data_IF_896291797474
#
_entry.id   IF_896291797474
#
_cell.length_a   1.000
_cell.length_b   1.000
_cell.length_c   1.000
_cell.angle_alpha   90.00
_cell.angle_beta   90.00
_cell.angle_gamma   90.00
#
_symmetry.space_group_name_H-M   'P 1'
#
loop_
_entity.id
_entity.type
_entity.pdbx_description
1 polymer ?
#
# COMPACT_ATOMS: atom_id res chain seq x y z
N UNK A 1 22.34 10.92 -11.16
CA UNK A 1 21.94 9.98 -10.47
C UNK A 1 20.69 9.34 -10.92
N UNK A 2 20.57 8.09 -11.50
CA UNK A 2 19.29 8.14 -11.66
C UNK A 2 18.19 7.13 -10.31
N UNK A 3 17.85 7.77 -9.81
CA UNK A 3 16.94 6.96 -8.90
C UNK A 3 16.12 5.98 -8.75
N UNK A 4 16.25 4.83 -8.61
CA UNK A 4 16.16 3.63 -8.45
C UNK A 4 14.21 3.68 -8.12
N UNK A 5 13.28 3.57 -8.96
CA UNK A 5 12.14 3.86 -8.22
C UNK A 5 11.40 2.28 -8.14
N UNK A 6 11.44 1.90 -6.55
CA UNK A 6 11.16 0.76 -6.48
C UNK A 6 9.65 0.52 -6.57
N UNK A 7 8.86 0.34 -7.62
CA UNK A 7 7.37 0.29 -7.93
C UNK A 7 7.04 -1.10 -7.21
N UNK A 8 6.51 -0.86 -5.84
CA UNK A 8 6.15 -2.61 -4.97
C UNK A 8 4.43 -2.50 -5.11
N UNK A 9 4.12 -3.79 -5.54
CA UNK A 9 2.51 -3.86 -5.82
C UNK A 9 2.13 -3.77 -4.43
N UNK A 10 1.32 -2.93 -3.70
CA UNK A 10 0.87 -3.02 -2.10
C UNK A 10 -0.39 -3.93 -2.42
N UNK A 11 -0.43 -5.08 -1.97
CA UNK A 11 -1.87 -6.15 -3.08
C UNK A 11 -2.93 -5.91 -1.55
N UNK A 12 -2.29 -5.14 -0.21
CA UNK A 12 -3.30 -5.04 0.92
C UNK A 12 -2.75 -4.02 1.76
N UNK A 13 -3.47 -3.16 1.44
CA UNK A 13 -3.82 -2.07 2.13
C UNK A 13 -5.02 -1.74 2.79
N UNK A 14 -6.31 -2.24 2.87
CA UNK A 14 -6.72 -2.73 3.43
C UNK A 14 -6.73 -3.84 4.64
N UNK A 15 -5.92 -4.80 4.54
CA UNK A 15 -5.19 -5.56 5.84
C UNK A 15 -4.25 -4.87 6.31
N UNK A 16 -2.91 -3.63 5.63
CA UNK A 16 -2.48 -3.07 6.48
C UNK A 16 -2.95 -1.84 7.28
N UNK A 17 -4.24 -1.36 6.69
CA UNK A 17 -5.09 -0.53 7.63
C UNK A 17 -5.60 -1.20 8.75
N UNK A 18 -6.32 -2.24 8.40
CA UNK A 18 -6.90 -3.39 9.83
C UNK A 18 -5.98 -3.31 10.52
N UNK A 19 -4.56 -4.03 10.43
CA UNK A 19 -3.36 -4.24 11.15
C UNK A 19 -2.69 -3.43 11.90
N UNK A 20 -3.03 -1.70 11.23
CA UNK A 20 -2.34 -0.22 12.42
C UNK A 20 -3.56 0.20 12.71
N UNK A 21 -4.95 0.00 12.74
CA UNK A 21 -5.91 0.43 13.39
C UNK A 21 -6.36 -0.32 14.58
N UNK A 22 -5.90 -2.02 14.53
CA UNK A 22 -6.20 -2.33 15.66
C UNK A 22 -4.56 -2.54 16.18
N UNK A 23 -3.75 -2.37 16.03
CA UNK A 23 -2.27 -1.77 17.27
C UNK A 23 -2.81 -1.07 17.78
N UNK A 24 -3.43 0.47 17.30
CA UNK A 24 -3.96 1.37 18.14
C UNK A 24 -4.53 1.04 19.06
N UNK A 25 -5.65 0.41 18.60
CA UNK A 25 -6.55 0.05 19.77
C UNK A 25 -5.85 -0.94 21.22
N UNK A 26 -5.44 -1.39 20.52
CA UNK A 26 -4.23 -2.49 21.61
C UNK A 26 -3.50 -1.82 22.11
N UNK A 27 -2.65 -0.90 21.88
CA UNK A 27 -1.95 -0.15 22.83
C UNK A 27 -2.39 0.92 23.83
N UNK A 28 -4.06 0.07 23.88
CA UNK A 28 -5.05 1.99 24.35
C UNK A 28 -4.65 3.00 24.75
N UNK A 29 -4.25 3.47 23.19
CA UNK A 29 -3.37 4.92 22.75
C UNK A 29 -5.34 5.35 22.28
N UNK A 30 -5.62 4.85 21.32
CA UNK A 30 -7.24 5.38 20.77
C UNK A 30 -8.51 4.82 20.82
N UNK A 31 -9.29 5.33 20.91
CA UNK A 31 -10.74 4.69 20.86
C UNK A 31 -10.32 4.65 19.44
N UNK A 32 -11.72 3.45 19.00
CA UNK A 32 -11.90 2.79 17.94
C UNK A 32 -12.18 4.03 16.33
N UNK A 33 -12.39 5.24 17.05
CA UNK A 33 -12.69 6.18 15.79
C UNK A 33 -11.74 6.71 15.66
N UNK A 34 -11.05 7.40 16.64
CA UNK A 34 -9.94 7.95 16.45
C UNK A 34 -8.42 7.45 15.87
N UNK A 35 -8.51 5.88 16.54
CA UNK A 35 -7.55 4.69 16.04
C UNK A 35 -7.97 4.45 14.54
N UNK A 36 -9.24 4.93 13.69
CA UNK A 36 -9.33 5.04 11.93
C UNK A 36 -8.33 6.30 11.82
N UNK A 37 -9.13 7.43 12.25
CA UNK A 37 -8.63 8.30 12.25
C UNK A 37 -7.36 8.65 11.64
N UNK A 38 -6.52 8.64 12.59
CA UNK A 38 -5.45 8.36 12.68
C UNK A 38 -4.42 7.68 12.01
N UNK A 39 -4.95 6.15 11.26
CA UNK A 39 -4.51 5.19 10.34
C UNK A 39 -4.32 6.22 9.13
N UNK A 40 -5.60 6.91 8.79
CA UNK A 40 -5.82 7.46 7.58
C UNK A 40 -4.53 8.26 7.73
N UNK A 41 -4.37 9.08 8.18
CA UNK A 41 -3.57 9.96 8.70
C UNK A 41 -1.74 9.37 8.34
N UNK A 42 -1.42 7.99 9.00
CA UNK A 42 -0.14 7.68 8.99
C UNK A 42 -0.06 6.86 7.48
N UNK A 43 -1.36 6.40 7.03
CA UNK A 43 -1.21 6.03 5.29
C UNK A 43 -0.50 7.18 4.52
N UNK A 44 -1.37 8.06 4.78
CA UNK A 44 -0.38 9.39 3.41
C UNK A 44 1.03 9.40 3.69
N UNK A 45 1.78 9.12 5.24
CA UNK A 45 3.41 9.43 5.09
C UNK A 45 3.65 7.45 4.88
N UNK A 46 3.17 6.52 4.65
CA UNK A 46 3.42 4.90 4.24
C UNK A 46 3.45 4.67 2.89
N UNK A 47 2.71 5.12 2.15
CA UNK A 47 1.80 5.42 0.80
C UNK A 47 2.78 6.71 -0.16
N UNK A 48 3.55 7.47 0.36
CA UNK A 48 3.89 8.74 -0.11
C UNK A 48 4.29 8.76 -1.54
N UNK A 49 4.56 7.24 -1.96
CA UNK A 49 5.17 7.41 -3.79
C UNK A 49 4.73 6.52 -4.45
N UNK A 50 3.63 5.77 -4.19
CA UNK A 50 3.04 4.70 -4.25
C UNK A 50 2.13 5.29 -5.08
N UNK A 51 2.02 4.59 -6.49
CA UNK A 51 0.32 4.69 -7.70
C UNK A 51 -0.14 2.93 -7.16
N UNK A 52 -1.23 4.12 -6.13
CA UNK A 52 -2.44 2.99 -6.49
C UNK A 52 -2.98 2.57 -7.69
N UNK A 53 -3.32 1.04 -7.76
CA UNK A 53 -3.93 0.79 -9.04
C UNK A 53 -5.23 -0.64 -8.66
N UNK A 54 -6.43 0.10 -8.74
CA UNK A 54 -7.22 -0.77 -8.32
C UNK A 54 -7.28 -2.21 -9.65
N UNK A 55 -6.88 -3.02 -9.05
CA UNK A 55 -7.21 -4.30 -10.24
C UNK A 55 -8.72 -5.12 -9.83
N UNK A 56 -9.20 -5.15 -10.50
CA UNK A 56 -10.57 -5.12 -11.06
C UNK A 56 -11.04 -6.97 -11.31
N UNK A 57 -9.82 -7.04 -11.66
CA UNK A 57 -10.01 -9.02 -12.34
C UNK A 57 -8.36 -8.99 -12.32
N UNK A 58 -8.30 -10.66 -12.11
CA UNK A 58 -6.93 -11.18 -12.65
C UNK A 58 -6.07 -11.09 -14.26
N UNK A 59 -6.85 -10.34 -14.95
CA UNK A 59 -6.12 -10.39 -16.34
C UNK A 59 -5.06 -8.83 -15.89
N UNK A 60 -6.37 -7.93 -15.32
CA UNK A 60 -5.55 -6.69 -14.65
C UNK A 60 -4.28 -7.11 -14.17
N UNK A 61 -4.44 -7.74 -12.86
CA UNK A 61 -3.44 -8.13 -12.14
C UNK A 61 -2.08 -8.90 -12.86
N UNK A 62 -2.04 -9.71 -13.70
CA UNK A 62 -1.42 -10.10 -14.86
C UNK A 62 -0.98 -9.60 -15.59
N UNK A 63 -1.58 -8.73 -16.35
CA UNK A 63 -1.17 -8.13 -17.32
C UNK A 63 0.21 -6.75 -16.69
N UNK A 64 -0.32 -6.22 -15.23
CA UNK A 64 0.46 -5.59 -14.49
C UNK A 64 1.53 -6.21 -13.74
N UNK A 65 1.90 -7.47 -13.44
CA UNK A 65 2.89 -7.92 -13.03
C UNK A 65 3.86 -8.30 -14.34
N UNK A 66 3.11 -8.89 -16.12
CA UNK A 66 4.00 -8.38 -16.73
C UNK A 66 4.87 -7.09 -17.32
N UNK A 67 4.28 -6.22 -16.97
CA UNK A 67 4.62 -4.91 -17.30
C UNK A 67 5.65 -4.24 -16.40
N UNK A 68 5.71 -4.46 -14.92
CA UNK A 68 6.57 -4.31 -13.93
C UNK A 68 7.71 -5.32 -14.04
N UNK A 69 7.41 -6.89 -14.36
CA UNK A 69 8.75 -7.86 -15.06
C UNK A 69 9.18 -6.91 -16.12
N UNK A 70 8.81 -6.92 -17.13
CA UNK A 70 9.64 -6.24 -18.37
C UNK A 70 10.00 -4.92 -18.39
N UNK A 71 9.95 -3.96 -16.99
CA UNK A 71 10.57 -2.68 -16.83
C UNK A 71 12.25 -3.16 -16.07
N UNK A 72 12.08 -3.92 -14.93
CA UNK A 72 13.20 -4.62 -14.57
C UNK A 72 13.82 -5.47 -14.98
N UNK A 73 13.49 -5.94 -16.95
CA UNK A 73 14.71 -6.45 -17.53
C UNK A 73 15.63 -5.22 -18.47
N UNK A 74 14.77 -4.04 -18.17
CA UNK A 74 15.13 -2.98 -19.02
C UNK A 74 17.12 -2.53 -18.84
N UNK A 75 17.76 -3.30 -18.00
CA UNK A 75 18.79 -2.82 -17.69
C UNK A 75 20.12 -4.01 -18.33
#
# INVERSE_FOLDING_TARGET
MAGFIEMKIIQNRKEWRYEATLKLIEAGRLNVIDAISETKELEKYVFQDDFIVEIKNKDQRDALENLIKSMDQSD
#
